data_IF_247699353629
#
_entry.id   IF_247699353629
#
_cell.length_a   1.000
_cell.length_b   1.000
_cell.length_c   1.000
_cell.angle_alpha   90.00
_cell.angle_beta   90.00
_cell.angle_gamma   90.00
#
_symmetry.space_group_name_H-M   'P 1'
#
loop_
_entity.id
_entity.type
_entity.pdbx_description
1 polymer ?
#
# COMPACT_ATOMS: atom_id res chain seq x y z
N UNK A 1 -0.28 -12.90 8.59
CA UNK A 1 -1.04 -11.66 8.02
C UNK A 1 -2.71 -11.59 7.32
N UNK A 2 -3.49 -11.34 7.79
CA UNK A 2 -4.67 -11.29 7.29
C UNK A 2 -5.49 -10.88 6.29
N UNK A 3 -4.59 -9.69 5.58
CA UNK A 3 -4.64 -8.82 4.53
C UNK A 3 -3.73 -9.16 3.13
N UNK A 4 -3.93 -9.62 2.00
CA UNK A 4 -2.78 -9.60 1.10
C UNK A 4 -3.19 -9.13 0.02
N UNK A 5 -2.58 -8.35 -0.63
CA UNK A 5 -2.81 -7.86 -2.56
C UNK A 5 -1.47 -9.18 -2.88
N UNK A 6 -2.31 -9.98 -3.14
CA UNK A 6 -1.41 -11.50 -4.04
C UNK A 6 -1.20 -11.34 -5.44
N UNK A 7 -1.59 -10.23 -6.10
CA UNK A 7 -1.25 -9.98 -7.39
C UNK A 7 -1.68 -8.64 -8.24
N UNK A 8 -1.56 -8.24 -9.12
CA UNK A 8 -2.01 -7.49 -10.31
C UNK A 8 -2.32 -7.50 -11.39
N UNK A 9 -3.97 -7.38 -11.32
CA UNK A 9 -4.25 -7.80 -12.74
C UNK A 9 -4.01 -6.20 -14.18
N UNK A 10 -2.44 -6.62 -14.52
CA UNK A 10 -2.01 -5.38 -15.33
C UNK A 10 -1.93 -5.87 -16.88
N UNK A 11 -1.78 -5.11 -17.87
CA UNK A 11 -1.38 -5.92 -19.10
C UNK A 11 -0.57 -6.79 -19.34
N UNK A 12 -0.27 -7.90 -19.52
CA UNK A 12 0.99 -8.68 -19.94
C UNK A 12 1.94 -8.56 -20.88
N UNK A 13 1.28 -7.19 -21.66
CA UNK A 13 2.14 -6.90 -22.77
C UNK A 13 3.43 -5.89 -22.72
N UNK A 14 2.49 -4.84 -21.12
CA UNK A 14 3.18 -3.84 -20.57
C UNK A 14 4.03 -4.22 -19.57
N UNK A 15 3.66 -5.94 -18.40
CA UNK A 15 4.49 -6.39 -17.32
C UNK A 15 4.12 -8.20 -17.51
N UNK A 16 5.19 -8.15 -18.53
CA UNK A 16 4.81 -9.79 -18.45
C UNK A 16 5.21 -10.71 -17.37
N UNK A 17 5.87 -10.25 -16.47
CA UNK A 17 5.67 -10.88 -15.18
C UNK A 17 4.48 -11.37 -14.40
N UNK A 18 2.98 -10.26 -14.42
CA UNK A 18 2.07 -10.58 -14.28
C UNK A 18 0.81 -11.37 -15.11
N UNK A 19 1.62 -11.95 -16.08
CA UNK A 19 0.80 -13.07 -17.00
C UNK A 19 0.00 -14.06 -16.83
N UNK A 20 0.55 -14.55 -15.43
CA UNK A 20 -0.47 -15.81 -14.89
C UNK A 20 -0.91 -15.15 -13.29
N UNK A 21 -1.29 -13.84 -13.36
CA UNK A 21 -2.29 -13.59 -12.17
C UNK A 21 -3.51 -13.76 -12.26
N UNK A 22 -4.32 -14.71 -13.14
CA UNK A 22 -5.47 -15.24 -12.60
C UNK A 22 -5.17 -16.47 -12.03
N UNK A 23 -3.84 -17.47 -13.00
CA UNK A 23 -3.83 -18.49 -11.98
C UNK A 23 -3.35 -18.38 -10.52
N UNK A 24 -2.74 -17.41 -9.97
CA UNK A 24 -2.09 -16.66 -9.13
C UNK A 24 -3.41 -16.72 -7.74
N UNK A 25 -4.39 -15.72 -8.43
CA UNK A 25 -5.33 -15.45 -7.78
C UNK A 25 -5.83 -16.57 -7.66
N UNK A 26 -6.78 -17.59 -8.40
CA UNK A 26 -7.47 -18.47 -8.12
C UNK A 26 -6.95 -19.97 -7.56
N UNK A 27 -5.60 -19.76 -7.61
CA UNK A 27 -4.91 -20.79 -6.73
C UNK A 27 -4.96 -20.08 -5.17
N UNK A 28 -4.60 -18.77 -5.02
CA UNK A 28 -4.68 -18.81 -3.48
C UNK A 28 -5.83 -18.58 -2.90
N UNK A 29 -6.83 -18.25 -3.83
CA UNK A 29 -8.32 -17.84 -2.95
C UNK A 29 -8.88 -19.29 -2.70
N UNK A 30 -8.43 -20.45 -3.58
CA UNK A 30 -9.00 -21.63 -3.05
C UNK A 30 -8.34 -22.21 -1.86
N UNK A 31 -6.69 -21.92 -1.85
CA UNK A 31 -6.42 -22.31 -0.66
C UNK A 31 -6.61 -21.64 0.30
N UNK A 32 -6.94 -20.62 0.58
CA UNK A 32 -6.77 -19.72 1.34
C UNK A 32 -8.20 -18.59 1.74
N UNK A 33 -9.24 -20.07 2.21
CA UNK A 33 -10.41 -18.76 1.55
C UNK A 33 -10.58 -18.15 2.74
N UNK A 34 -10.14 -18.34 4.14
CA UNK A 34 -10.25 -17.20 5.08
C UNK A 34 -9.36 -16.03 5.41
N UNK A 35 -8.62 -15.96 4.29
CA UNK A 35 -7.94 -14.87 4.27
C UNK A 35 -8.65 -13.27 3.52
N UNK A 36 -8.25 -12.42 3.53
CA UNK A 36 -9.04 -11.06 2.87
C UNK A 36 -7.68 -10.53 1.73
N UNK A 37 -8.40 -11.55 0.66
CA UNK A 37 -7.16 -11.66 -0.70
C UNK A 37 -8.07 -10.30 -1.36
N UNK A 38 -6.91 -9.72 -1.99
CA UNK A 38 -7.31 -8.55 -3.20
C UNK A 38 -5.92 -8.48 -4.21
N UNK A 39 -6.53 -7.86 -5.17
CA UNK A 39 -5.52 -7.46 -6.46
C UNK A 39 -5.53 -6.04 -6.81
N UNK A 40 -4.38 -5.33 -7.28
CA UNK A 40 -4.76 -3.98 -8.06
C UNK A 40 -5.27 -4.62 -9.47
N UNK A 41 -5.75 -3.01 -9.43
CA UNK A 41 -6.60 -3.17 -11.00
C UNK A 41 -6.26 -1.88 -11.83
N UNK A 42 -5.90 -1.86 -13.11
CA UNK A 42 -5.79 -0.30 -13.57
C UNK A 42 -6.95 -0.11 -14.21
N UNK A 43 -8.28 -0.68 -14.63
CA UNK A 43 -9.37 -0.76 -15.18
C UNK A 43 -10.61 -2.00 -15.25
N UNK A 44 -11.52 -1.43 -15.55
CA UNK A 44 -12.87 -2.60 -15.54
C UNK A 44 -12.26 -3.68 -16.18
N UNK A 45 -11.39 -3.80 -17.02
CA UNK A 45 -11.45 -5.28 -17.86
C UNK A 45 -10.07 -6.12 -16.51
N UNK A 46 -9.29 -5.48 -15.86
CA UNK A 46 -9.10 -6.20 -14.86
C UNK A 46 -9.66 -6.58 -14.03
N UNK A 47 -10.54 -5.68 -13.17
CA UNK A 47 -11.48 -5.94 -12.57
C UNK A 47 -12.38 -7.37 -12.61
N UNK A 48 -12.90 -7.23 -14.05
CA UNK A 48 -13.67 -8.37 -14.60
C UNK A 48 -12.82 -10.07 -14.22
N UNK A 49 -11.45 -9.74 -14.57
CA UNK A 49 -10.27 -10.89 -14.37
C UNK A 49 -10.21 -10.94 -13.28
N UNK A 50 -9.99 -10.05 -11.99
CA UNK A 50 -10.05 -10.48 -10.52
C UNK A 50 -11.23 -11.07 -10.40
N UNK A 51 -12.09 -10.93 -10.59
CA UNK A 51 -13.71 -11.19 -10.01
C UNK A 51 -13.74 -12.94 -10.68
N UNK A 52 -13.21 -13.02 -11.77
CA UNK A 52 -13.33 -14.21 -12.47
C UNK A 52 -12.36 -15.12 -11.52
N UNK A 53 -11.72 -14.60 -11.26
CA UNK A 53 -10.57 -15.79 -10.60
C UNK A 53 -10.67 -16.03 -9.24
N UNK A 54 -12.49 -15.21 -8.60
CA UNK A 54 -12.44 -15.71 -7.30
C UNK A 54 -12.53 -14.07 -6.60
N UNK A 55 -11.81 -13.56 -6.64
CA UNK A 55 -11.34 -12.38 -6.22
C UNK A 55 -12.95 -11.60 -5.88
N UNK A 56 -13.30 -10.42 -4.28
CA UNK A 56 -14.12 -10.46 -4.11
C UNK A 56 -13.66 -8.76 -3.62
N UNK A 57 -12.40 -8.54 -3.95
CA UNK A 57 -11.31 -7.06 -3.13
C UNK A 57 -10.37 -6.56 -4.29
N UNK A 58 -10.81 -5.36 -4.76
CA UNK A 58 -9.66 -4.84 -5.69
C UNK A 58 -9.50 -3.41 -5.27
N UNK A 59 -7.99 -3.16 -5.39
CA UNK A 59 -7.56 -1.87 -5.53
C UNK A 59 -7.44 -1.60 -6.81
N UNK A 60 -7.57 0.15 -6.96
CA UNK A 60 -7.58 0.55 -8.27
C UNK A 60 -6.82 1.97 -8.15
N UNK A 61 -6.17 2.38 -8.92
CA UNK A 61 -5.68 4.04 -9.04
C UNK A 61 -5.72 4.43 -9.52
N UNK A 62 -6.02 5.64 -8.58
CA UNK A 62 -6.35 7.26 -9.39
C UNK A 62 -5.08 8.07 -8.53
N UNK A 63 -4.09 8.51 -9.57
CA UNK A 63 -3.54 9.72 -9.14
C UNK A 63 -4.33 10.98 -8.90
N UNK A 64 -3.94 11.77 -7.41
CA UNK A 64 -4.04 13.15 -7.50
C UNK A 64 -3.66 13.89 -8.64
N UNK A 65 -2.28 13.80 -9.19
CA UNK A 65 -1.61 14.95 -10.11
C UNK A 65 -2.25 14.34 -11.25
N UNK A 66 -2.68 15.27 -11.69
CA UNK A 66 -2.84 15.09 -13.47
C UNK A 66 -2.34 14.60 -13.95
N UNK A 67 -0.74 15.40 -14.27
CA UNK A 67 0.38 15.00 -15.00
C UNK A 67 0.42 13.60 -14.81
N UNK A 68 0.87 13.23 -13.30
CA UNK A 68 1.19 11.66 -13.07
C UNK A 68 0.49 11.09 -13.60
N UNK A 69 -0.89 10.90 -13.74
CA UNK A 69 -2.28 10.74 -14.02
C UNK A 69 -2.14 10.24 -15.53
N UNK A 70 -2.07 11.01 -16.40
CA UNK A 70 -1.87 11.57 -17.67
C UNK A 70 -0.36 10.57 -17.82
N UNK A 71 0.64 9.79 -17.06
CA UNK A 71 1.75 9.56 -17.34
C UNK A 71 2.02 7.91 -17.46
N UNK A 72 0.86 7.71 -16.03
CA UNK A 72 1.64 6.50 -16.09
C UNK A 72 0.27 5.90 -16.76
N UNK A 73 -1.33 6.14 -16.56
CA UNK A 73 -2.17 5.34 -17.29
C UNK A 73 -2.74 6.24 -18.49
N UNK A 74 -2.26 7.06 -18.98
CA UNK A 74 -2.65 7.55 -20.41
C UNK A 74 -4.01 8.01 -19.90
N UNK A 75 -4.51 8.89 -19.08
CA UNK A 75 -6.17 9.07 -18.72
C UNK A 75 -5.82 10.28 -17.82
N UNK A 76 -7.21 10.76 -18.75
CA UNK A 76 -7.58 12.28 -17.92
C UNK A 76 -8.36 11.59 -16.60
N UNK A 77 -8.42 12.46 -14.96
CA UNK A 77 -8.93 12.38 -14.06
C UNK A 77 -10.52 11.66 -14.63
N UNK A 78 -11.51 12.16 -15.20
CA UNK A 78 -12.72 12.06 -15.37
C UNK A 78 -12.89 10.60 -16.22
N UNK A 79 -11.79 10.40 -17.33
CA UNK A 79 -11.75 8.40 -17.66
C UNK A 79 -11.34 7.98 -16.28
N UNK A 80 -10.47 8.07 -16.07
CA UNK A 80 -10.18 7.29 -14.27
C UNK A 80 -11.47 6.91 -13.72
N UNK A 81 -12.01 7.86 -13.32
CA UNK A 81 -13.01 7.93 -12.51
C UNK A 81 -13.96 7.23 -13.29
N UNK A 82 -14.28 7.12 -14.43
CA UNK A 82 -15.22 6.74 -14.75
C UNK A 82 -14.91 5.10 -15.31
N UNK A 83 -13.76 4.50 -15.47
CA UNK A 83 -13.61 3.18 -14.97
C UNK A 83 -14.17 3.10 -13.64
N UNK A 84 -13.75 3.81 -12.44
CA UNK A 84 -13.81 3.26 -11.45
C UNK A 84 -15.25 3.12 -11.61
N UNK A 85 -16.49 4.09 -11.80
CA UNK A 85 -17.77 4.25 -12.26
C UNK A 85 -18.61 2.51 -12.37
N UNK A 86 -17.67 2.20 -13.88
CA UNK A 86 -17.27 0.91 -14.72
C UNK A 86 -17.26 -0.14 -13.34
N UNK A 87 -16.54 -0.74 -12.57
CA UNK A 87 -16.62 -1.20 -11.48
C UNK A 87 -17.10 -1.60 -10.80
N UNK A 88 -17.85 -0.75 -10.07
CA UNK A 88 -18.55 -0.28 -9.21
C UNK A 88 -20.28 -0.33 -9.61
N UNK A 89 -20.37 -0.22 -10.81
CA UNK A 89 -21.79 -0.28 -11.21
C UNK A 89 -21.68 -1.99 -11.81
N UNK A 90 -21.18 -2.74 -12.47
CA UNK A 90 -21.12 -3.94 -13.14
C UNK A 90 -20.52 -5.37 -11.98
N UNK A 91 -19.89 -4.49 -10.91
CA UNK A 91 -19.14 -5.60 -9.92
C UNK A 91 -19.78 -5.40 -8.44
N UNK A 92 -21.20 -5.06 -8.26
CA UNK A 92 -21.67 -4.97 -7.58
C UNK A 92 -21.58 -5.90 -5.80
N UNK A 93 -20.81 -7.31 -6.03
CA UNK A 93 -20.12 -7.82 -5.34
C UNK A 93 -19.01 -8.01 -4.71
N UNK A 94 -18.20 -7.01 -5.55
CA UNK A 94 -16.65 -6.63 -5.85
C UNK A 94 -16.52 -5.13 -4.42
N UNK A 95 -15.81 -5.12 -3.33
CA UNK A 95 -15.72 -4.41 -2.41
C UNK A 95 -14.19 -3.20 -3.77
N UNK A 96 -14.17 -2.39 -3.30
CA UNK A 96 -13.05 -1.63 -4.28
C UNK A 96 -12.62 -0.14 -3.07
N UNK A 97 -11.68 -0.77 -3.28
CA UNK A 97 -10.25 0.10 -2.26
C UNK A 97 -9.52 1.20 -3.40
N UNK A 98 -10.00 2.51 -3.15
CA UNK A 98 -9.29 3.53 -4.01
C UNK A 98 -8.15 4.26 -3.41
N UNK A 99 -6.96 3.58 -4.19
CA UNK A 99 -5.86 3.70 -4.28
C UNK A 99 -5.38 5.04 -4.74
N UNK A 100 -5.30 6.41 -3.65
CA UNK A 100 -5.26 7.77 -4.22
C UNK A 100 -3.44 7.97 -4.38
N UNK A 101 -3.23 7.34 -5.63
CA UNK A 101 -1.66 7.69 -5.55
C UNK A 101 -0.93 9.24 -5.66
N UNK A 102 0.24 9.52 -5.58
CA UNK A 102 0.76 10.97 -5.64
C UNK A 102 -0.42 12.15 -4.09
N UNK A 103 -0.95 11.29 -3.27
CA UNK A 103 -1.61 12.19 -1.67
C UNK A 103 -0.80 12.82 -1.70
N UNK A 104 0.62 12.75 -1.27
CA UNK A 104 1.45 13.71 -0.62
C UNK A 104 2.37 14.39 -1.49
N UNK A 105 2.91 14.09 -3.01
CA UNK A 105 3.85 14.50 -3.68
C UNK A 105 4.29 13.68 -4.83
N UNK A 106 4.13 14.59 -6.01
CA UNK A 106 3.75 14.14 -7.14
C UNK A 106 5.38 14.70 -7.62
N UNK A 107 6.32 13.89 -8.62
CA UNK A 107 7.78 14.39 -9.20
C UNK A 107 7.61 15.30 -10.51
N UNK A 108 6.19 15.65 -11.25
CA UNK A 108 5.72 16.95 -11.96
C UNK A 108 5.04 18.16 -11.41
N UNK A 109 4.54 17.58 -10.11
CA UNK A 109 3.53 19.06 -9.84
C UNK A 109 4.14 19.17 -8.57
N UNK A 110 5.19 18.48 -7.71
CA UNK A 110 6.30 18.64 -6.45
C UNK A 110 4.86 18.17 -5.26
N UNK A 111 5.56 18.85 -4.20
CA UNK A 111 4.73 18.41 -2.66
C UNK A 111 3.57 18.64 -2.57
N UNK A 112 2.35 17.86 -2.37
CA UNK A 112 1.15 18.30 -2.05
C UNK A 112 0.96 19.10 -1.00
N UNK A 113 0.26 20.41 -0.60
CA UNK A 113 0.36 20.74 0.50
C UNK A 113 -0.90 21.47 0.92
N UNK A 114 -1.75 20.96 0.18
CA UNK A 114 -3.84 20.83 0.24
C UNK A 114 -4.33 19.82 0.63
N UNK A 115 -4.79 19.39 2.34
CA UNK A 115 -5.28 18.32 2.59
C UNK A 115 -6.81 18.62 1.91
N UNK A 116 -7.67 19.57 1.85
CA UNK A 116 -8.86 19.63 1.32
C UNK A 116 -8.67 19.58 -0.30
N UNK A 117 -7.65 19.34 -1.01
CA UNK A 117 -7.61 18.93 -2.38
C UNK A 117 -7.86 17.17 -2.32
N UNK A 118 -6.78 16.80 -1.31
CA UNK A 118 -7.16 15.09 -1.03
C UNK A 118 -8.32 14.93 -0.81
N UNK A 119 -9.20 16.13 -0.40
CA UNK A 119 -10.78 15.60 0.41
C UNK A 119 -11.35 15.45 -0.47
N UNK A 120 -11.38 16.46 -1.37
CA UNK A 120 -12.54 16.98 -2.56
C UNK A 120 -11.98 16.19 -3.58
N UNK A 121 -10.93 15.39 -4.22
CA UNK A 121 -10.71 14.51 -4.77
C UNK A 121 -11.27 12.77 -4.89
N UNK A 122 -11.14 12.80 -3.11
CA UNK A 122 -11.34 11.41 -2.34
C UNK A 122 -13.56 11.63 -2.49
N UNK A 123 -13.87 12.74 -2.40
CA UNK A 123 -15.52 13.11 -2.24
C UNK A 123 -15.94 12.25 -3.85
N UNK A 124 -15.28 12.41 -4.88
CA UNK A 124 -15.92 11.87 -5.91
C UNK A 124 -15.99 10.97 -6.41
N UNK A 125 -15.23 9.67 -5.28
CA UNK A 125 -15.18 8.48 -5.19
C UNK A 125 -16.22 7.90 -4.20
N UNK A 126 -15.96 9.17 -3.27
CA UNK A 126 -16.85 8.88 -2.07
C UNK A 126 -19.00 8.66 -2.62
N UNK A 127 -18.88 9.72 -3.18
CA UNK A 127 -20.16 9.83 -3.82
C UNK A 127 -20.77 8.66 -4.93
N UNK A 128 -19.64 7.68 -4.94
CA UNK A 128 -19.89 6.99 -6.18
C UNK A 128 -19.83 5.51 -5.19
N UNK A 129 -19.94 5.64 -3.88
CA UNK A 129 -20.27 4.13 -2.67
C UNK A 129 -18.81 3.47 -2.53
N UNK A 130 -17.84 4.12 -3.01
CA UNK A 130 -16.31 4.00 -2.28
C UNK A 130 -16.30 4.21 -1.03
N UNK A 131 -15.77 2.88 0.04
CA UNK A 131 -15.89 3.63 1.74
C UNK A 131 -14.46 3.00 1.76
N UNK A 132 -13.10 2.72 1.16
CA UNK A 132 -11.96 2.56 1.35
C UNK A 132 -11.34 3.38 0.54
N UNK A 133 -10.47 4.10 1.26
CA UNK A 133 -9.26 4.79 0.71
C UNK A 133 -8.16 4.77 1.24
N UNK A 134 -6.93 4.55 0.26
CA UNK A 134 -5.65 4.59 0.62
C UNK A 134 -4.92 5.86 0.24
N UNK A 135 -3.94 6.55 0.78
CA UNK A 135 -3.56 7.69 0.80
C UNK A 135 -2.40 6.98 0.60
N UNK A 136 -1.40 7.22 -0.98
CA UNK A 136 0.10 6.38 -1.32
C UNK A 136 1.09 7.87 -1.36
N UNK A 137 2.08 7.58 -0.82
CA UNK A 137 3.17 8.38 -0.63
C UNK A 137 3.86 7.55 -1.95
N UNK A 138 3.42 7.79 -3.25
CA UNK A 138 4.16 7.23 -4.59
C UNK A 138 5.72 7.10 -4.89
N UNK A 139 6.35 8.22 -3.99
CA UNK A 139 7.66 8.87 -4.49
C UNK A 139 8.26 9.18 -2.78
N UNK A 140 7.78 8.85 -1.72
CA UNK A 140 8.42 8.94 -0.53
C UNK A 140 8.73 10.46 -0.19
N UNK A 141 7.73 11.43 -0.37
CA UNK A 141 8.14 12.88 -0.23
C UNK A 141 7.09 13.37 0.72
N UNK A 142 5.87 12.53 1.56
CA UNK A 142 5.90 13.04 3.08
C UNK A 142 6.55 13.31 3.55
N UNK A 143 6.11 13.81 4.78
CA UNK A 143 6.70 14.02 5.98
C UNK A 143 5.87 13.65 7.70
N UNK A 144 6.02 13.28 8.07
CA UNK A 144 4.86 13.03 9.23
C UNK A 144 3.68 14.29 9.90
N UNK A 145 4.28 15.51 9.63
CA UNK A 145 2.81 16.25 9.81
C UNK A 145 2.35 16.08 8.79
N UNK A 146 2.46 16.35 7.58
CA UNK A 146 1.31 16.72 6.44
C UNK A 146 0.77 14.96 6.76
N UNK A 147 1.28 13.48 7.15
CA UNK A 147 0.56 12.62 6.80
C UNK A 147 -0.90 12.77 8.01
N UNK A 148 -0.25 12.95 9.00
CA UNK A 148 -1.18 13.67 10.05
C UNK A 148 -2.54 14.25 9.94
N UNK A 149 -1.86 15.52 8.96
CA UNK A 149 -2.82 16.60 8.74
C UNK A 149 -3.99 15.94 8.06
N UNK A 150 -3.28 15.35 6.69
CA UNK A 150 -4.29 14.43 5.77
C UNK A 150 -5.22 13.23 6.46
N UNK A 151 -4.39 12.79 7.48
CA UNK A 151 -5.17 11.74 7.42
C UNK A 151 -6.01 12.18 8.48
N UNK A 152 -6.07 13.11 9.29
CA UNK A 152 -7.10 13.91 10.38
C UNK A 152 -8.39 14.50 9.22
N UNK A 153 -7.93 15.06 8.01
CA UNK A 153 -8.88 15.58 7.41
C UNK A 153 -9.86 14.64 6.61
N UNK A 154 -9.31 13.62 6.28
CA UNK A 154 -9.68 12.62 5.59
C UNK A 154 -11.08 12.03 6.59
N UNK A 155 -10.79 11.94 8.00
CA UNK A 155 -11.26 11.16 8.96
C UNK A 155 -12.55 11.99 9.33
N UNK A 156 -12.29 13.49 8.92
CA UNK A 156 -13.38 14.26 9.34
C UNK A 156 -14.40 14.75 8.22
N UNK A 157 -13.98 14.69 7.13
CA UNK A 157 -15.05 14.40 6.20
C UNK A 157 -15.61 13.22 5.67
N UNK A 158 -14.75 12.33 6.13
CA UNK A 158 -15.50 10.78 5.59
C UNK A 158 -15.52 9.56 7.03
N UNK A 159 -15.96 10.10 7.91
CA UNK A 159 -16.18 9.56 9.25
C UNK A 159 -16.69 7.46 9.20
N UNK A 160 -17.38 7.55 8.07
CA UNK A 160 -17.68 6.01 8.33
C UNK A 160 -17.12 5.38 6.82
N UNK A 161 -15.81 5.77 6.51
CA UNK A 161 -14.54 5.20 5.44
C UNK A 161 -13.98 4.72 6.37
N UNK A 162 -13.31 4.02 5.78
CA UNK A 162 -12.09 2.99 6.02
C UNK A 162 -10.70 4.34 5.52
N UNK A 163 -9.92 4.05 6.17
CA UNK A 163 -8.65 5.12 5.73
C UNK A 163 -7.45 4.03 6.01
N UNK A 164 -6.81 3.17 5.00
CA UNK A 164 -5.61 3.29 4.88
C UNK A 164 -4.50 4.08 4.52
N UNK A 165 -3.08 4.02 4.66
CA UNK A 165 -1.94 4.34 4.39
C UNK A 165 -0.81 3.60 3.47
N UNK A 166 -0.32 3.89 2.43
CA UNK A 166 0.61 3.51 2.21
C UNK A 166 1.66 4.38 1.35
N UNK A 167 2.35 4.35 2.12
CA UNK A 167 3.90 4.72 2.78
C UNK A 167 5.51 4.48 2.21
N UNK A 168 5.67 5.18 1.21
CA UNK A 168 7.21 5.00 0.84
C UNK A 168 8.41 5.14 1.74
N UNK A 169 9.47 4.42 1.76
CA UNK A 169 10.91 4.63 2.76
C UNK A 169 11.77 5.25 2.16
N UNK A 170 11.65 5.65 0.92
CA UNK A 170 12.92 6.42 -0.07
C UNK A 170 13.49 7.56 0.96
N UNK A 171 13.53 8.00 1.71
CA UNK A 171 14.08 8.59 2.83
C UNK A 171 14.18 8.63 4.04
N UNK A 172 13.53 7.31 4.30
CA UNK A 172 14.15 6.39 5.87
C UNK A 172 13.14 7.64 6.52
N UNK A 173 11.81 8.00 6.09
CA UNK A 173 10.69 8.16 6.61
C UNK A 173 9.89 7.87 7.20
N UNK A 174 9.33 6.54 6.18
CA UNK A 174 8.32 5.66 6.39
C UNK A 174 7.71 5.11 7.73
N UNK A 175 8.62 4.79 8.33
CA UNK A 175 7.94 4.05 9.77
C UNK A 175 7.38 5.29 10.91
N UNK A 176 8.18 6.73 10.57
CA UNK A 176 8.05 7.69 11.41
C UNK A 176 6.50 8.41 10.81
N UNK A 177 6.35 8.74 9.94
CA UNK A 177 4.99 8.89 8.69
C UNK A 177 3.70 8.02 9.19
N UNK A 178 4.13 6.50 8.93
CA UNK A 178 3.21 5.60 9.16
C UNK A 178 2.54 5.60 10.68
N UNK A 179 3.42 6.10 11.55
CA UNK A 179 2.72 6.16 13.40
C UNK A 179 2.12 7.43 13.70
N UNK A 180 2.66 8.55 12.68
CA UNK A 180 1.54 9.72 12.90
C UNK A 180 0.12 9.83 12.35
N UNK A 181 0.12 8.69 11.24
CA UNK A 181 -0.97 8.51 10.47
C UNK A 181 -1.95 7.96 11.56
N UNK A 182 -1.06 6.61 11.99
CA UNK A 182 -2.18 5.44 12.82
C UNK A 182 -2.31 6.49 14.22
N UNK A 183 -1.55 7.55 15.04
CA UNK A 183 -1.68 8.40 15.56
C UNK A 183 -3.07 9.21 14.96
N UNK A 184 -3.40 9.67 14.08
CA UNK A 184 -4.37 10.94 13.68
C UNK A 184 -5.59 10.05 13.07
N UNK A 185 -5.70 8.48 13.44
CA UNK A 185 -6.75 7.54 13.14
C UNK A 185 -7.17 7.22 11.66
N UNK A 186 -5.66 6.89 11.01
CA UNK A 186 -6.15 6.26 9.97
C UNK A 186 -6.24 4.10 10.38
N UNK A 187 -6.75 3.81 9.91
CA UNK A 187 -7.22 2.25 10.11
C UNK A 187 -6.48 1.17 9.88
N UNK A 188 -5.53 1.32 8.79
CA UNK A 188 -4.15 0.42 8.23
C UNK A 188 -3.28 0.76 7.77
N UNK A 189 -2.07 0.15 7.69
CA UNK A 189 -1.01 0.79 7.16
C UNK A 189 -0.43 -0.58 5.96
N UNK A 190 -0.54 -0.01 4.89
CA UNK A 190 0.02 -1.10 3.47
C UNK A 190 1.58 -1.40 3.72
N UNK A 191 2.04 -2.27 4.07
CA UNK A 191 3.53 -2.42 3.97
C UNK A 191 3.88 -3.80 3.04
N UNK A 192 4.96 -4.08 2.59
CA UNK A 192 5.64 -4.84 2.00
C UNK A 192 6.79 -6.14 3.68
N UNK A 193 6.99 -7.10 2.94
CA UNK A 193 8.40 -8.05 3.26
C UNK A 193 9.35 -7.44 2.99
N UNK A 194 10.19 -6.96 3.78
CA UNK A 194 11.40 -6.48 3.64
C UNK A 194 11.68 -4.42 3.20
N UNK A 195 10.53 -4.39 3.03
CA UNK A 195 9.82 -2.90 2.54
C UNK A 195 10.50 -3.48 0.41
N UNK A 196 10.69 -4.83 0.25
CA UNK A 196 10.50 -4.76 -1.16
C UNK A 196 9.53 -3.95 -1.77
N UNK A 197 10.09 -3.56 -2.84
CA UNK A 197 9.57 -2.36 -3.85
C UNK A 197 10.47 -1.56 -4.44
N UNK A 198 9.92 -0.69 -5.74
CA UNK A 198 10.06 0.32 -6.12
C UNK A 198 9.74 1.35 -6.57
N UNK A 199 10.01 2.28 -7.32
CA UNK A 199 8.81 3.45 -8.22
C UNK A 199 9.53 4.05 -9.36
N UNK A 200 9.32 3.59 -10.38
CA UNK A 200 9.84 3.55 -11.94
C UNK A 200 10.05 5.40 -11.79
N UNK A 201 9.35 6.17 -11.03
CA UNK A 201 8.89 7.36 -11.39
C UNK A 201 10.28 7.99 -9.92
N UNK A 202 11.12 7.13 -9.15
CA UNK A 202 11.60 7.41 -8.17
C UNK A 202 12.71 6.59 -8.26
N UNK A 203 13.82 6.58 -9.24
CA UNK A 203 15.36 5.65 -9.04
C UNK A 203 15.75 5.86 -8.35
N UNK A 204 16.16 4.30 -7.86
CA UNK A 204 17.07 4.32 -6.40
C UNK A 204 16.21 4.58 -5.04
N UNK A 205 14.93 4.82 -5.78
CA UNK A 205 13.94 4.61 -4.08
C UNK A 205 14.15 2.81 -3.42
N UNK A 206 14.14 3.38 -2.55
CA UNK A 206 14.27 1.94 -1.43
C UNK A 206 12.86 0.92 -1.27
N UNK A 207 12.38 1.49 -1.77
CA UNK A 207 10.39 1.14 -1.84
C UNK A 207 9.47 1.53 -0.83
N UNK A 208 8.79 0.31 -0.21
CA UNK A 208 8.24 0.61 0.98
C UNK A 208 8.63 0.56 2.52
N UNK A 209 8.01 0.94 2.68
CA UNK A 209 7.94 0.81 4.42
C UNK A 209 7.88 -0.91 4.63
N UNK A 210 8.55 -1.37 5.17
CA UNK A 210 8.53 -2.79 6.03
C UNK A 210 8.04 -3.42 6.84
N UNK A 211 7.57 -4.19 6.84
CA UNK A 211 6.23 -4.64 7.59
C UNK A 211 7.12 -5.52 8.81
N UNK A 212 8.11 -6.15 8.84
CA UNK A 212 8.63 -6.51 9.86
C UNK A 212 9.01 -5.03 11.16
N UNK A 213 9.32 -4.03 10.09
CA UNK A 213 10.08 -2.75 11.15
C UNK A 213 8.62 -2.01 11.43
N UNK A 214 7.22 -1.91 11.01
CA UNK A 214 6.19 -1.81 11.39
C UNK A 214 6.04 -2.82 12.55
N UNK A 215 5.67 -3.73 12.51
CA UNK A 215 5.40 -4.71 13.61
C UNK A 215 6.51 -4.67 14.72
N UNK A 216 8.09 -4.42 14.63
CA UNK A 216 8.90 -4.45 15.76
C UNK A 216 8.62 -3.04 16.47
N UNK A 217 8.17 -1.61 15.77
CA UNK A 217 7.57 -0.52 16.30
C UNK A 217 6.96 -0.99 17.24
N UNK A 218 5.34 -1.15 16.90
CA UNK A 218 4.31 -1.53 17.27
C UNK A 218 4.16 -2.03 18.88
N UNK A 219 4.94 -3.99 18.16
CA UNK A 219 5.05 -4.19 19.98
C UNK A 219 5.75 -3.49 20.64
N UNK A 220 6.72 -3.10 20.34
CA UNK A 220 7.70 -2.64 21.52
C UNK A 220 6.97 -1.29 21.90
N UNK A 221 5.80 -0.74 21.26
CA UNK A 221 4.97 0.28 22.21
C UNK A 221 4.22 -0.32 22.68
N UNK A 222 3.95 -1.58 22.88
CA UNK A 222 3.24 -2.49 23.67
C UNK A 222 1.61 -2.75 23.03
N UNK A 223 1.43 -2.14 21.57
CA UNK A 223 0.35 -2.45 20.40
C UNK A 223 0.38 -3.56 19.99
N UNK A 224 -0.52 -4.67 20.09
CA UNK A 224 -0.54 -5.57 19.60
C UNK A 224 -1.44 -5.44 18.47
N UNK A 225 -0.44 -5.96 17.22
CA UNK A 225 -0.57 -5.91 15.66
C UNK A 225 -1.34 -7.22 15.83
N UNK A 226 -1.23 -8.40 16.10
CA UNK A 226 -2.00 -9.74 15.79
C UNK A 226 -0.71 -10.27 15.58
N UNK A 227 0.89 -10.01 14.87
CA UNK A 227 1.42 -10.64 13.59
C UNK A 227 3.20 -10.50 14.55
N UNK A 228 3.38 -11.91 14.29
CA UNK A 228 4.68 -12.23 15.27
C UNK A 228 5.79 -11.29 14.95
N UNK A 229 6.36 -10.58 15.33
CA UNK A 229 7.49 -9.87 15.05
C UNK A 229 8.67 -11.08 14.34
N UNK A 230 8.81 -12.26 15.36
CA UNK A 230 10.50 -13.18 15.09
C UNK A 230 9.69 -14.11 14.03
N UNK A 231 8.63 -14.03 13.50
CA UNK A 231 8.21 -15.39 12.27
C UNK A 231 7.60 -14.32 11.35
N UNK A 232 7.27 -12.97 10.65
CA UNK A 232 7.52 -11.87 9.95
C UNK A 232 8.90 -11.71 9.35
N UNK A 233 9.89 -11.29 10.73
CA UNK A 233 11.25 -11.37 10.50
C UNK A 233 11.66 -12.70 9.07
N UNK A 234 11.40 -13.86 10.15
CA UNK A 234 12.06 -14.60 9.62
C UNK A 234 11.60 -14.53 7.98
N UNK A 235 10.30 -14.32 7.36
CA UNK A 235 9.89 -14.56 6.78
C UNK A 235 10.79 -13.67 5.22
N UNK A 236 10.56 -12.48 5.98
CA UNK A 236 11.37 -11.28 5.21
C UNK A 236 12.73 -11.50 4.93
N UNK A 237 13.77 -12.46 6.00
CA UNK A 237 15.08 -12.95 5.98
C UNK A 237 14.52 -14.02 4.33
N UNK A 238 14.09 -14.54 4.34
CA UNK A 238 13.73 -16.07 3.45
C UNK A 238 13.63 -15.20 2.42
N UNK A 239 12.21 -14.23 2.28
CA UNK A 239 12.08 -13.48 0.57
C UNK A 239 13.50 -12.64 0.37
N UNK A 240 14.38 -11.75 1.37
CA UNK A 240 15.55 -11.19 0.88
C UNK A 240 16.48 -12.43 0.01
N UNK A 241 16.59 -13.80 0.87
CA UNK A 241 17.57 -14.69 0.31
C UNK A 241 17.30 -15.37 -1.11
N UNK A 242 15.58 -15.24 -1.39
CA UNK A 242 15.13 -15.62 -2.58
C UNK A 242 15.03 -14.93 -4.11
N UNK A 243 14.90 -13.44 -3.61
CA UNK A 243 14.34 -12.27 -4.69
C UNK A 243 15.15 -11.58 -4.62
N UNK A 244 15.42 -10.81 -5.41
CA UNK A 244 16.55 -9.90 -5.94
C UNK A 244 15.74 -8.47 -6.13
N UNK A 245 16.10 -7.34 -5.20
CA UNK A 245 15.68 -6.25 -5.36
C UNK A 245 15.97 -5.31 -4.40
N UNK A 246 14.93 -4.43 -4.11
CA UNK A 246 15.68 -3.37 -3.19
C UNK A 246 14.92 -3.32 -2.10
N UNK A 247 15.82 -3.49 -0.96
CA UNK A 247 14.89 -3.68 0.64
C UNK A 247 15.36 -2.44 1.49
N UNK A 248 14.35 -1.79 2.40
CA UNK A 248 13.98 -0.85 3.13
C UNK A 248 14.51 -1.42 4.58
N UNK A 249 14.32 -2.94 4.95
CA UNK A 249 13.69 -3.10 6.22
C UNK A 249 15.03 -2.89 6.47
N UNK A 250 15.14 -2.55 8.12
CA UNK A 250 16.62 -2.17 9.03
C UNK A 250 16.67 -3.77 9.58
N UNK A 251 15.29 -3.79 9.98
CA UNK A 251 15.52 -4.78 10.90
C UNK A 251 16.19 -6.77 10.28
N UNK A 252 16.41 -6.35 8.44
CA UNK A 252 17.08 -7.50 7.92
C UNK A 252 18.51 -7.54 8.32
N UNK A 253 18.68 -6.54 8.23
CA UNK A 253 20.60 -6.10 8.87
C UNK A 253 20.83 -6.02 9.90
N UNK A 254 19.79 -6.78 10.97
CA UNK A 254 20.07 -7.09 12.27
C UNK A 254 20.33 -8.75 12.28
N UNK A 255 22.28 -8.45 12.99
CA UNK A 255 22.17 -10.18 12.89
C UNK A 255 21.85 -10.87 13.66
N UNK A 256 21.62 -10.33 15.14
CA UNK A 256 20.97 -10.89 16.31
C UNK A 256 19.76 -10.03 16.60
N UNK A 257 18.51 -10.95 17.40
CA UNK A 257 17.30 -10.31 17.70
C UNK A 257 17.28 -9.52 18.89
N UNK A 258 16.68 -8.69 19.43
CA UNK A 258 16.68 -8.00 20.31
C UNK A 258 16.75 -8.89 21.73
N UNK A 259 15.76 -10.09 21.55
CA UNK A 259 15.97 -11.51 22.33
C UNK A 259 16.94 -11.83 22.67
N UNK A 260 17.85 -12.14 21.79
CA UNK A 260 19.40 -12.58 21.78
C UNK A 260 20.29 -11.81 22.61
N UNK A 261 20.25 -12.08 23.75
CA UNK A 261 20.89 -11.15 24.96
C UNK A 261 22.63 -11.66 24.20
N UNK A 262 23.23 -10.75 23.99
CA UNK A 262 24.57 -10.69 23.84
C UNK A 262 25.92 -10.82 25.07
N UNK A 263 26.29 -12.25 25.91
CA UNK A 263 27.53 -11.92 26.72
C UNK A 263 28.44 -10.65 26.48
N UNK A 264 28.33 -9.74 28.07
CA UNK A 264 29.44 -8.71 28.30
C UNK A 264 30.58 -9.99 27.88
N UNK A 265 31.62 -8.91 27.25
CA UNK A 265 33.10 -9.10 27.13
C UNK A 265 33.95 -9.60 28.19
N UNK A 266 34.07 -10.67 28.65
CA UNK A 266 34.93 -10.56 29.53
C UNK A 266 36.25 -9.99 29.22
N UNK A 267 36.35 -8.94 30.68
CA UNK A 267 37.46 -8.63 30.88
C UNK A 267 38.58 -9.13 30.64
N UNK A 268 39.54 -9.57 29.99
CA UNK A 268 40.74 -10.12 29.73
C UNK A 268 41.96 -9.20 30.94
#
# INVERSE_FOLDING_TARGET
>A
LKHLQITSFVSPKAIPQMKDAATVASTIVERHPNLDLFALVPNFRGAQNAHEAGLRKVNTVIYLSKSHNMANVNKTHDQSFEELRKIIENLSDMEVVLDVATAFGCPFEGKQRSASAVVEFCGRAYDMGVRTFNLCDTVGQSDPAQVATFTCAMKEAFPDARLELHIHDTRGMGIACSLEGWKAGADGIQSTLGGLGGCPFAPGASGNTATEDLVFMFEEMGIDTGISFKDILALAKEEHSEIQGSYSGANLLVKNTIYDLIPLPQKS
#
